data_IF_254610850089
#
_entry.id   IF_254610850089
#
_cell.length_a   1.000
_cell.length_b   1.000
_cell.length_c   1.000
_cell.angle_alpha   90.00
_cell.angle_beta   90.00
_cell.angle_gamma   90.00
#
_symmetry.space_group_name_H-M   'P 1'
#
loop_
_entity.id
_entity.type
_entity.pdbx_description
1 polymer ?
#
# COMPACT_ATOMS: atom_id res chain seq x y z
N UNK A 1 5.85 -27.84 7.94
CA UNK A 1 6.54 -26.76 7.60
C UNK A 1 5.53 -25.70 7.69
N UNK A 2 6.13 -24.59 8.34
CA UNK A 2 5.06 -23.40 8.83
C UNK A 2 5.73 -22.52 7.35
N UNK A 3 4.82 -21.71 6.72
CA UNK A 3 5.03 -20.78 5.65
C UNK A 3 4.56 -19.15 6.77
N UNK A 4 5.95 -18.53 7.00
CA UNK A 4 5.63 -17.27 7.37
C UNK A 4 6.34 -16.03 6.05
N UNK A 5 5.59 -15.23 6.23
CA UNK A 5 6.75 -13.82 5.07
C UNK A 5 5.74 -12.33 5.40
N UNK A 6 6.90 -11.47 5.51
CA UNK A 6 6.11 -9.82 5.31
C UNK A 6 6.49 -9.78 4.69
N UNK A 7 5.46 -8.89 3.68
CA UNK A 7 5.64 -8.11 2.55
C UNK A 7 5.93 -6.65 2.53
N UNK A 8 6.00 -6.11 1.83
CA UNK A 8 5.78 -4.44 2.11
C UNK A 8 5.46 -3.96 0.19
N UNK A 9 5.11 -2.56 0.05
CA UNK A 9 4.93 -2.16 -1.14
C UNK A 9 6.02 -2.88 -1.93
N UNK A 10 7.49 -2.83 -1.76
CA UNK A 10 8.57 -2.84 -2.54
C UNK A 10 8.39 -4.29 -3.37
N UNK A 11 7.69 -5.07 -2.49
CA UNK A 11 7.60 -6.96 -2.98
C UNK A 11 6.62 -7.16 -4.13
N UNK A 12 5.73 -6.44 -4.24
CA UNK A 12 4.83 -5.30 -5.26
C UNK A 12 4.89 -5.10 -6.43
N UNK A 13 5.84 -5.82 -8.06
CA UNK A 13 6.26 -4.89 -8.94
C UNK A 13 5.20 -3.87 -9.57
N UNK A 14 6.14 -2.82 -9.74
CA UNK A 14 5.26 -2.28 -10.55
C UNK A 14 6.15 -1.83 -11.83
N UNK A 15 5.87 -2.64 -13.05
CA UNK A 15 6.64 -2.09 -13.79
C UNK A 15 6.35 -0.58 -14.71
N UNK A 16 7.38 -0.16 -14.47
CA UNK A 16 7.83 1.17 -14.38
C UNK A 16 8.20 1.30 -15.90
N UNK A 17 8.31 0.92 -16.91
CA UNK A 17 8.14 1.66 -18.64
C UNK A 17 7.08 2.71 -18.40
N UNK A 18 8.24 3.96 -18.97
CA UNK A 18 7.60 5.05 -18.46
C UNK A 18 6.16 5.62 -19.43
N UNK A 19 5.54 4.24 -20.30
CA UNK A 19 4.79 4.90 -21.61
C UNK A 19 3.67 4.11 -21.91
N UNK A 20 3.24 3.77 -20.59
CA UNK A 20 1.76 2.61 -20.35
C UNK A 20 1.07 2.54 -18.99
N UNK A 21 1.02 3.97 -18.54
CA UNK A 21 0.39 4.08 -17.02
C UNK A 21 -1.25 4.33 -16.19
N UNK A 22 -1.50 4.35 -17.41
CA UNK A 22 -3.04 4.51 -17.75
C UNK A 22 -3.87 3.52 -18.49
N UNK A 23 -4.19 2.88 -17.89
CA UNK A 23 -5.59 1.69 -18.25
C UNK A 23 -6.41 2.32 -18.67
N UNK A 24 -7.14 2.48 -20.14
CA UNK A 24 -8.26 3.37 -20.56
C UNK A 24 -9.28 1.80 -20.83
N UNK A 25 -10.02 1.52 -19.84
CA UNK A 25 -11.62 0.50 -19.97
C UNK A 25 -12.17 0.43 -21.21
N UNK A 26 -12.87 -0.35 -21.67
CA UNK A 26 -13.76 0.45 -22.77
C UNK A 26 -14.82 1.01 -22.42
N UNK A 27 -15.41 1.55 -21.16
CA UNK A 27 -16.02 2.49 -20.54
C UNK A 27 -15.72 3.61 -20.61
N UNK A 28 -14.31 3.76 -20.93
CA UNK A 28 -13.62 5.68 -21.15
C UNK A 28 -13.35 5.38 -19.77
N UNK A 29 -12.67 4.79 -18.66
CA UNK A 29 -12.83 5.00 -17.09
C UNK A 29 -10.92 4.67 -17.59
N UNK A 30 -9.96 5.83 -17.18
CA UNK A 30 -8.49 5.77 -16.90
C UNK A 30 -8.20 5.40 -15.87
N UNK A 31 -7.48 4.34 -15.59
CA UNK A 31 -7.32 3.80 -14.35
C UNK A 31 -5.17 3.87 -13.95
N UNK A 32 -5.13 4.60 -13.00
CA UNK A 32 -3.87 4.90 -13.14
C UNK A 32 -3.50 3.47 -12.00
N UNK A 33 -2.96 2.63 -12.44
CA UNK A 33 -2.31 0.96 -12.30
C UNK A 33 -1.06 1.74 -10.65
N UNK A 34 -0.42 2.90 -10.83
CA UNK A 34 0.61 2.95 -9.84
C UNK A 34 -0.19 3.69 -8.81
N UNK A 35 -0.72 4.24 -8.61
CA UNK A 35 -1.97 4.86 -7.95
C UNK A 35 -3.09 3.97 -7.11
N UNK A 36 -3.46 2.98 -7.69
CA UNK A 36 -4.10 2.00 -7.49
C UNK A 36 -3.54 0.69 -6.76
N UNK A 37 -2.15 0.43 -7.52
CA UNK A 37 -0.99 -0.51 -6.45
C UNK A 37 -0.62 -0.02 -4.93
N UNK A 38 -0.35 1.45 -5.34
CA UNK A 38 0.16 2.11 -3.90
C UNK A 38 -0.85 2.58 -2.66
N UNK A 39 -2.17 2.01 -3.16
CA UNK A 39 -3.31 2.03 -2.00
C UNK A 39 -3.63 0.75 -1.81
N UNK A 40 -2.72 -0.21 -2.15
CA UNK A 40 -3.02 -1.99 -1.89
C UNK A 40 -1.82 -2.02 -0.11
N UNK A 41 -0.80 -1.34 -0.59
CA UNK A 41 0.63 -1.02 0.49
C UNK A 41 0.90 0.22 0.14
N UNK A 42 1.00 0.75 1.00
CA UNK A 42 1.67 1.74 1.10
C UNK A 42 3.03 2.45 0.53
N UNK A 43 3.66 2.61 -0.30
CA UNK A 43 4.52 2.69 -1.42
C UNK A 43 5.68 4.38 -0.48
N UNK A 44 6.04 5.15 -0.87
CA UNK A 44 6.33 6.54 -0.75
C UNK A 44 5.92 7.75 0.79
N UNK A 45 3.94 7.18 1.43
CA UNK A 45 3.77 7.56 2.25
C UNK A 45 2.52 6.94 2.72
N UNK A 46 2.25 7.35 3.62
CA UNK A 46 0.56 6.97 4.17
C UNK A 46 -0.51 8.11 4.34
N UNK A 47 -1.27 7.88 3.65
CA UNK A 47 -2.26 9.15 2.72
C UNK A 47 -3.75 9.00 3.77
N UNK A 48 -3.66 8.34 4.46
CA UNK A 48 -5.15 8.09 5.29
C UNK A 48 -4.95 7.17 6.86
N UNK A 49 -5.75 7.50 7.91
CA UNK A 49 -5.59 6.37 8.82
C UNK A 49 -6.43 5.12 8.36
N UNK A 50 -5.14 3.97 8.07
CA UNK A 50 -5.57 2.51 8.36
C UNK A 50 -5.07 2.08 6.86
N UNK A 51 -4.22 3.16 6.30
CA UNK A 51 -3.87 2.50 4.86
C UNK A 51 -2.57 1.69 5.16
N UNK A 52 -2.98 0.57 4.74
CA UNK A 52 -1.68 -0.81 5.02
C UNK A 52 -0.46 -0.32 4.40
N UNK A 53 0.30 -0.66 5.26
CA UNK A 53 1.95 -0.40 5.28
C UNK A 53 2.99 -1.99 4.70
N UNK A 54 2.25 -2.95 5.82
CA UNK A 54 2.75 -4.28 5.22
C UNK A 54 2.20 -5.21 5.53
N UNK A 55 2.06 -6.65 5.29
CA UNK A 55 1.38 -7.65 5.59
C UNK A 55 2.16 -8.86 5.47
N UNK A 56 1.20 -9.72 6.62
CA UNK A 56 1.89 -11.03 7.12
C UNK A 56 0.81 -11.86 6.73
N UNK A 57 1.60 -13.12 6.07
CA UNK A 57 1.34 -14.45 5.63
C UNK A 57 1.76 -15.09 6.89
N UNK A 58 0.69 -16.25 7.19
CA UNK A 58 1.01 -17.47 8.75
C UNK A 58 0.19 -18.29 8.46
N UNK A 59 0.64 -19.66 8.98
CA UNK A 59 -0.89 -20.85 8.90
C UNK A 59 -1.86 -20.19 9.40
N UNK A 60 -2.41 -19.26 10.68
CA UNK A 60 -3.57 -18.86 10.70
C UNK A 60 -3.45 -17.27 11.41
N UNK A 61 -4.91 -17.04 11.17
CA UNK A 61 -4.94 -15.48 11.44
C UNK A 61 -4.60 -14.93 12.82
N UNK A 62 -4.46 -15.81 13.91
CA UNK A 62 -4.26 -15.27 15.27
C UNK A 62 -2.43 -15.40 15.07
N UNK A 63 -2.02 -16.36 14.78
CA UNK A 63 -0.73 -16.09 14.71
C UNK A 63 -0.02 -14.88 13.88
N UNK A 64 -0.76 -14.89 12.37
CA UNK A 64 -0.31 -13.59 11.49
C UNK A 64 -0.64 -12.25 12.70
N UNK A 65 -1.51 -11.87 12.99
CA UNK A 65 -2.15 -10.98 13.80
C UNK A 65 -1.31 -10.85 14.74
N UNK A 66 -0.58 -11.75 15.61
CA UNK A 66 0.40 -11.66 16.60
C UNK A 66 1.54 -11.11 16.02
N UNK A 67 1.88 -11.59 14.73
CA UNK A 67 3.30 -11.44 14.00
C UNK A 67 3.37 -9.71 13.51
N UNK A 68 1.94 -9.37 13.24
CA UNK A 68 2.58 -8.06 13.00
C UNK A 68 1.93 -6.73 13.94
N UNK A 69 1.64 -7.40 15.24
CA UNK A 69 1.96 -5.55 15.86
C UNK A 69 3.90 -6.45 16.34
N UNK A 70 4.17 -6.85 15.95
CA UNK A 70 5.53 -6.87 15.78
C UNK A 70 6.47 -5.87 14.88
N UNK A 71 5.98 -6.05 13.90
CA UNK A 71 6.56 -4.61 13.30
C UNK A 71 6.16 -3.99 13.63
N UNK A 72 7.79 -2.97 13.39
CA UNK A 72 7.83 -1.53 14.19
C UNK A 72 8.01 -0.42 12.63
N UNK A 73 7.03 0.44 12.77
CA UNK A 73 7.24 1.24 11.28
C UNK A 73 7.83 2.44 11.79
N UNK A 74 8.96 2.78 11.45
CA UNK A 74 9.15 4.50 11.53
C UNK A 74 8.66 5.64 10.60
N UNK A 75 7.90 6.94 10.91
CA UNK A 75 7.30 7.94 10.22
C UNK A 75 8.40 9.15 10.59
N UNK A 76 8.39 9.48 9.10
CA UNK A 76 7.97 11.39 9.22
C UNK A 76 6.77 11.82 9.19
N UNK A 77 6.20 12.38 10.53
CA UNK A 77 5.05 13.44 10.33
C UNK A 77 4.50 14.14 9.88
N UNK A 78 3.54 14.34 8.52
CA UNK A 78 3.56 15.21 7.54
C UNK A 78 1.85 15.91 8.11
N UNK A 79 1.88 17.14 7.72
CA UNK A 79 1.03 18.01 7.42
C UNK A 79 -0.19 17.45 6.88
N UNK A 80 -1.48 16.52 7.39
CA UNK A 80 -2.64 16.40 6.73
C UNK A 80 -3.60 17.06 6.17
N UNK A 81 -4.05 17.13 5.06
CA UNK A 81 -4.84 17.23 4.21
C UNK A 81 -6.38 17.00 4.40
N UNK A 82 -6.82 18.16 5.23
CA UNK A 82 -8.20 17.91 6.19
C UNK A 82 -9.29 18.39 4.75
N UNK A 83 -8.75 19.41 4.46
CA UNK A 83 -9.92 20.27 3.60
C UNK A 83 -9.20 20.90 2.21
N UNK A 84 -9.87 21.42 0.84
CA UNK A 84 -9.63 21.21 -0.30
C UNK A 84 -8.67 22.78 -0.24
N UNK A 85 -9.04 23.86 0.62
CA UNK A 85 -8.54 25.17 1.01
C UNK A 85 -8.11 25.44 2.71
N UNK A 86 -6.49 25.96 2.57
CA UNK A 86 -6.41 26.16 4.14
C UNK A 86 -6.82 28.05 3.61
N UNK A 87 -7.93 28.04 4.49
CA UNK A 87 -8.30 29.21 5.05
C UNK A 87 -7.11 30.31 6.00
#
# INVERSE_FOLDING_TARGET
>A
MAFFSVITSKDIPINSTKDEKTFTQNNGITVDLKRDVDNILARDKVLYKGHAVAAVSANDRNTAKEACKLIKVEYEVLEPVKMLMKL
#
